data_IF_163715112485
#
_entry.id   IF_163715112485
#
_cell.length_a   1.000
_cell.length_b   1.000
_cell.length_c   1.000
_cell.angle_alpha   90.00
_cell.angle_beta   90.00
_cell.angle_gamma   90.00
#
_symmetry.space_group_name_H-M   'P 1'
#
loop_
_entity.id
_entity.type
_entity.pdbx_description
1 polymer ?
#
# COMPACT_ATOMS: atom_id res chain seq x y z
N UNK A 1 -6.15 -18.32 -22.70
CA UNK A 1 -7.18 -17.65 -21.43
C UNK A 1 -8.11 -17.24 -21.87
N UNK A 2 -9.34 -17.64 -20.93
CA UNK A 2 -10.60 -17.13 -21.48
C UNK A 2 -10.68 -15.22 -21.97
N UNK A 3 -11.19 -14.67 -22.61
CA UNK A 3 -11.64 -13.22 -22.79
C UNK A 3 -12.93 -13.38 -23.04
N UNK A 4 -13.66 -12.04 -22.50
CA UNK A 4 -14.46 -11.38 -22.71
C UNK A 4 -14.55 -10.78 -23.92
N UNK A 5 -15.96 -10.84 -25.03
CA UNK A 5 -15.84 -10.19 -26.20
C UNK A 5 -15.73 -8.36 -26.04
N UNK A 6 -14.75 -8.13 -27.07
CA UNK A 6 -14.20 -6.40 -26.67
C UNK A 6 -15.66 -6.18 -26.16
N UNK A 7 -16.08 -5.21 -26.98
CA UNK A 7 -17.13 -4.32 -26.46
C UNK A 7 -17.53 -5.14 -24.89
N UNK A 8 -18.11 -5.89 -24.09
CA UNK A 8 -18.48 -6.51 -23.02
C UNK A 8 -17.01 -6.12 -22.14
N UNK A 9 -15.91 -6.49 -22.90
CA UNK A 9 -14.37 -6.24 -22.01
C UNK A 9 -14.76 -4.74 -21.77
N UNK A 10 -15.03 -3.88 -22.55
CA UNK A 10 -14.87 -2.00 -22.31
C UNK A 10 -16.09 -1.99 -21.66
N UNK A 11 -17.31 -2.10 -22.07
CA UNK A 11 -17.64 -1.69 -21.10
C UNK A 11 -18.10 -1.77 -19.39
N UNK A 12 -17.01 -3.48 -19.32
CA UNK A 12 -16.67 -3.67 -17.69
C UNK A 12 -15.97 -2.63 -17.59
N UNK A 13 -14.62 -2.21 -18.28
CA UNK A 13 -13.50 -1.94 -17.39
C UNK A 13 -13.79 -0.22 -16.79
N UNK A 14 -14.95 -0.22 -18.11
CA UNK A 14 -16.10 1.55 -18.10
C UNK A 14 -16.41 1.74 -16.80
N UNK A 15 -16.98 0.75 -16.91
CA UNK A 15 -18.05 0.38 -15.21
C UNK A 15 -17.32 0.14 -14.01
N UNK A 16 -16.76 -0.35 -13.76
CA UNK A 16 -15.17 -0.61 -12.75
C UNK A 16 -14.57 1.11 -12.44
N UNK A 17 -14.02 1.53 -13.61
CA UNK A 17 -13.04 2.41 -13.67
C UNK A 17 -14.44 3.76 -13.03
N UNK A 18 -15.49 3.91 -13.09
CA UNK A 18 -16.76 5.10 -13.03
C UNK A 18 -16.90 4.47 -11.32
N UNK A 19 -16.69 2.93 -11.16
CA UNK A 19 -16.96 3.07 -9.65
C UNK A 19 -15.83 3.50 -8.44
N UNK A 20 -14.37 3.69 -9.26
CA UNK A 20 -13.22 3.79 -8.54
C UNK A 20 -13.01 5.70 -8.26
N UNK A 21 -13.31 5.75 -9.40
CA UNK A 21 -13.85 7.40 -9.59
C UNK A 21 -14.95 8.12 -8.41
N UNK A 22 -16.12 6.99 -8.38
CA UNK A 22 -16.99 7.64 -7.52
C UNK A 22 -16.22 7.44 -5.95
N UNK A 23 -15.53 6.58 -5.60
CA UNK A 23 -14.92 6.21 -4.33
C UNK A 23 -13.49 7.23 -4.33
N UNK A 24 -13.02 8.06 -5.42
CA UNK A 24 -11.94 8.96 -5.52
C UNK A 24 -10.75 7.74 -5.28
N UNK A 25 -11.06 6.83 -5.70
CA UNK A 25 -9.00 5.91 -5.51
C UNK A 25 -8.26 6.42 -6.87
N UNK A 26 -9.02 6.68 -7.93
CA UNK A 26 -8.38 6.58 -9.26
C UNK A 26 -7.78 8.49 -9.26
N UNK A 27 -6.21 8.39 -9.16
CA UNK A 27 -5.53 9.81 -9.35
C UNK A 27 -5.84 10.48 -10.80
N UNK A 28 -6.29 11.95 -10.97
CA UNK A 28 -7.27 12.47 -11.78
C UNK A 28 -6.35 12.01 -12.94
N UNK A 29 -6.40 12.25 -14.45
CA UNK A 29 -6.07 12.05 -15.80
C UNK A 29 -4.92 11.32 -15.50
N UNK A 30 -5.28 10.15 -14.83
CA UNK A 30 -3.73 8.88 -15.33
C UNK A 30 -4.34 7.99 -15.73
N UNK A 31 -5.52 7.85 -16.37
CA UNK A 31 -6.59 6.62 -17.46
C UNK A 31 -5.58 6.50 -18.40
N UNK A 32 -5.24 5.44 -18.90
CA UNK A 32 -4.59 5.69 -20.38
C UNK A 32 -5.09 4.08 -20.90
N UNK A 33 -5.70 4.38 -21.89
CA UNK A 33 -6.40 3.26 -23.13
C UNK A 33 -5.43 2.77 -23.87
N UNK A 34 -5.66 1.37 -24.27
CA UNK A 34 -5.11 0.50 -24.93
C UNK A 34 -5.34 0.42 -25.87
N UNK A 35 -5.01 -0.43 -26.97
CA UNK A 35 -6.04 -1.67 -27.31
C UNK A 35 -6.48 -3.00 -26.82
N UNK A 36 -5.18 -3.35 -25.62
CA UNK A 36 -5.36 -4.75 -25.18
C UNK A 36 -5.38 -4.66 -23.50
N UNK A 37 -5.29 -3.76 -22.77
CA UNK A 37 -5.36 -3.33 -21.96
C UNK A 37 -5.64 -1.11 -21.12
N UNK A 38 -6.07 -1.54 -20.21
CA UNK A 38 -5.55 -0.18 -19.89
C UNK A 38 -5.33 -0.42 -18.35
N UNK A 39 -4.14 0.74 -18.07
CA UNK A 39 -4.03 1.02 -16.52
C UNK A 39 -3.85 2.87 -16.21
N UNK A 40 -3.73 2.94 -14.71
CA UNK A 40 -4.01 3.86 -14.55
C UNK A 40 -3.31 4.05 -13.07
N UNK A 41 -3.72 5.12 -12.23
CA UNK A 41 -2.92 4.90 -11.30
C UNK A 41 -3.88 5.01 -10.04
N UNK A 42 -3.88 4.66 -8.73
CA UNK A 42 -5.16 4.30 -7.78
C UNK A 42 -3.97 4.59 -6.42
N UNK A 43 -4.56 5.67 -5.48
CA UNK A 43 -3.94 6.11 -4.55
C UNK A 43 -5.07 5.17 -3.52
N UNK A 44 -4.86 5.18 -2.20
CA UNK A 44 -5.05 4.28 -1.09
C UNK A 44 -5.25 4.96 0.10
N UNK A 45 -6.15 5.68 0.66
CA UNK A 45 -5.64 5.74 2.21
C UNK A 45 -5.86 4.67 3.54
N UNK A 46 -4.62 4.29 3.80
CA UNK A 46 -4.81 3.52 5.26
C UNK A 46 -2.91 3.72 5.57
N UNK A 47 -3.70 3.06 7.40
CA UNK A 47 -2.55 3.48 7.88
C UNK A 47 -0.89 2.63 8.09
N UNK A 48 -0.04 2.73 6.99
CA UNK A 48 1.13 2.04 6.82
C UNK A 48 2.54 2.80 7.88
N UNK A 49 3.77 1.84 7.72
CA UNK A 49 4.92 2.39 8.34
C UNK A 49 5.75 2.75 6.89
N UNK A 50 6.45 3.32 7.32
CA UNK A 50 8.33 3.59 6.40
C UNK A 50 9.02 3.74 7.87
N UNK A 51 10.29 2.78 7.14
CA UNK A 51 11.23 3.08 8.28
C UNK A 51 12.03 4.14 8.07
N UNK A 52 12.70 4.77 9.28
CA UNK A 52 13.67 6.01 9.30
C UNK A 52 14.96 5.76 8.33
N UNK A 53 15.45 4.67 8.59
CA UNK A 53 16.85 4.07 7.90
C UNK A 53 16.99 2.88 8.69
N UNK A 54 18.26 1.79 8.34
CA UNK A 54 18.78 0.66 8.16
C UNK A 54 19.78 0.50 9.56
N UNK A 55 19.07 1.12 10.55
CA UNK A 55 19.79 1.34 11.69
C UNK A 55 19.70 -0.33 12.56
N UNK A 56 20.19 -0.75 13.55
CA UNK A 56 19.78 -1.52 14.41
C UNK A 56 18.29 -1.36 14.96
N UNK A 57 18.07 -0.38 15.06
CA UNK A 57 16.53 0.32 15.72
C UNK A 57 16.05 0.19 15.04
N UNK A 58 15.22 -0.71 14.64
CA UNK A 58 13.86 -0.23 13.51
C UNK A 58 13.15 1.35 13.81
N UNK A 59 12.96 2.29 13.78
CA UNK A 59 11.85 3.69 13.63
C UNK A 59 11.19 3.78 12.88
N UNK A 60 9.54 3.51 12.84
CA UNK A 60 8.87 3.53 11.90
C UNK A 60 7.98 5.10 12.06
N UNK A 61 7.69 5.72 10.80
CA UNK A 61 7.09 6.54 10.64
C UNK A 61 5.78 5.94 10.08
N UNK A 62 4.64 6.97 10.48
CA UNK A 62 3.29 6.12 10.21
C UNK A 62 3.29 7.24 8.53
N UNK A 63 2.56 6.51 7.61
CA UNK A 63 2.15 7.03 6.51
C UNK A 63 0.80 6.58 6.09
N UNK A 64 -0.25 7.46 5.49
CA UNK A 64 -1.58 7.19 5.41
C UNK A 64 -1.70 7.26 3.49
N UNK A 65 -0.97 7.64 2.80
CA UNK A 65 -1.11 8.04 1.31
C UNK A 65 -0.26 6.31 0.85
N UNK A 66 -0.69 5.78 0.10
CA UNK A 66 -0.07 5.20 -0.62
C UNK A 66 -0.68 4.80 -2.41
N UNK A 67 0.30 4.82 -3.12
CA UNK A 67 0.19 4.95 -4.54
C UNK A 67 0.24 3.72 -5.57
N UNK A 68 -0.62 3.06 -6.20
CA UNK A 68 -0.58 1.75 -6.38
C UNK A 68 -1.07 1.66 -8.36
N UNK A 69 0.26 1.36 -9.17
CA UNK A 69 -0.12 1.40 -10.23
C UNK A 69 -1.03 0.05 -10.41
N UNK A 70 -2.33 -0.04 -11.72
CA UNK A 70 -3.10 -0.87 -12.35
C UNK A 70 -2.63 -0.86 -13.38
N UNK A 71 -2.62 -2.35 -14.09
CA UNK A 71 -3.22 -2.42 -15.88
C UNK A 71 -3.91 -3.89 -15.54
N UNK A 72 -5.10 -3.41 -16.08
CA UNK A 72 -5.85 -4.61 -16.40
C UNK A 72 -6.32 -4.84 -18.09
N UNK A 73 -5.59 -5.99 -17.79
CA UNK A 73 -5.48 -6.76 -19.27
C UNK A 73 -6.59 -7.30 -20.22
N UNK A 74 -6.68 -7.59 -21.42
CA UNK A 74 -7.92 -8.45 -22.28
C UNK A 74 -8.42 -9.45 -21.42
N UNK A 75 -7.47 -10.63 -20.74
CA UNK A 75 -8.20 -11.21 -19.88
C UNK A 75 -9.53 -10.92 -18.46
N UNK A 76 -9.17 -9.96 -18.17
CA UNK A 76 -9.85 -9.35 -17.16
C UNK A 76 -11.47 -10.01 -17.25
N UNK A 77 -12.36 -10.05 -16.59
CA UNK A 77 -12.14 -10.06 -15.04
C UNK A 77 -11.96 -11.71 -14.61
N UNK A 78 -11.34 -12.70 -15.56
CA UNK A 78 -10.57 -13.97 -15.14
C UNK A 78 -9.45 -14.18 -15.11
N UNK A 79 -8.88 -14.97 -14.00
CA UNK A 79 -7.56 -14.97 -13.47
C UNK A 79 -6.35 -14.66 -14.20
N UNK A 80 -5.40 -13.85 -13.74
CA UNK A 80 -4.33 -12.87 -14.46
C UNK A 80 -4.97 -11.98 -15.84
N UNK A 81 -6.10 -11.48 -15.49
CA UNK A 81 -6.47 -10.28 -16.17
C UNK A 81 -6.21 -8.93 -15.31
N UNK A 82 -5.32 -9.09 -14.08
CA UNK A 82 -4.91 -7.81 -13.23
C UNK A 82 -3.91 -7.88 -12.67
N UNK A 83 -2.86 -6.72 -13.27
CA UNK A 83 -0.95 -6.69 -12.91
C UNK A 83 -1.36 -5.40 -11.73
N UNK A 84 -1.01 -5.80 -10.71
CA UNK A 84 -0.37 -4.52 -9.55
C UNK A 84 1.04 -4.36 -9.13
N UNK A 85 0.97 -2.96 -9.08
CA UNK A 85 2.24 -2.93 -8.73
C UNK A 85 2.03 -1.42 -7.18
N UNK A 86 2.80 -2.33 -6.28
CA UNK A 86 2.63 -1.03 -5.12
C UNK A 86 4.03 -0.12 -5.49
N UNK A 87 3.91 1.26 -5.45
CA UNK A 87 4.66 2.16 -6.01
C UNK A 87 5.24 2.85 -4.57
N UNK A 88 4.62 3.53 -3.67
CA UNK A 88 4.87 4.20 -2.65
C UNK A 88 5.64 3.16 -1.86
N UNK A 89 7.08 4.03 -1.04
CA UNK A 89 7.72 3.13 0.17
C UNK A 89 6.82 3.21 1.10
N UNK A 90 7.29 1.43 1.77
CA UNK A 90 6.45 0.82 2.96
C UNK A 90 7.09 0.00 3.15
N UNK A 91 7.44 0.11 4.66
CA UNK A 91 7.74 -1.11 5.71
C UNK A 91 6.39 -2.33 5.79
N UNK A 92 6.79 -3.08 4.86
CA UNK A 92 5.66 -4.61 5.01
C UNK A 92 6.17 -5.63 4.71
N UNK A 93 5.85 -7.00 5.06
CA UNK A 93 6.06 -8.06 4.97
C UNK A 93 5.80 -8.79 3.73
N UNK A 94 4.69 -8.07 3.25
CA UNK A 94 3.97 -9.04 2.51
C UNK A 94 4.04 -8.20 1.06
N UNK A 95 4.69 -6.84 0.71
CA UNK A 95 4.83 -5.63 -0.42
C UNK A 95 6.18 -5.21 -0.44
N UNK A 96 6.76 -5.34 -1.39
CA UNK A 96 7.79 -4.76 -1.85
C UNK A 96 7.66 -3.51 -2.69
N UNK A 97 7.77 -2.33 -2.29
CA UNK A 97 7.69 -1.00 -2.83
C UNK A 97 8.75 -0.60 -3.83
N UNK A 98 7.98 -0.41 -5.37
CA UNK A 98 8.59 0.30 -6.14
C UNK A 98 9.95 1.11 -5.47
N UNK A 99 9.34 2.52 -5.01
CA UNK A 99 10.26 3.45 -4.05
C UNK A 99 10.32 3.15 -2.74
N UNK A 100 12.15 2.76 -2.68
CA UNK A 100 12.96 1.94 -2.11
C UNK A 100 13.34 3.39 -0.98
N UNK A 101 13.73 3.71 -0.02
CA UNK A 101 14.47 4.70 0.97
C UNK A 101 15.37 3.60 0.77
N UNK A 102 16.72 4.68 0.50
CA UNK A 102 18.18 4.45 0.57
C UNK A 102 18.09 3.20 0.11
N UNK A 103 17.68 2.79 -1.48
CA UNK A 103 18.25 1.96 -2.53
C UNK A 103 18.98 2.84 -4.20
N UNK A 104 19.61 2.10 -4.27
CA UNK A 104 20.10 2.74 -5.80
C UNK A 104 19.40 2.36 -7.13
N UNK A 105 18.57 1.08 -6.96
CA UNK A 105 17.52 0.06 -7.57
C UNK A 105 16.28 0.70 -6.79
N UNK A 106 14.98 0.76 -8.08
CA UNK A 106 13.96 0.47 -7.39
C UNK A 106 13.44 -1.11 -7.01
N UNK A 107 12.72 -1.24 -5.88
CA UNK A 107 12.42 -2.71 -6.10
C UNK A 107 11.58 -2.99 -7.02
N UNK A 108 10.55 -3.83 -6.58
CA UNK A 108 9.81 -4.45 -7.86
C UNK A 108 8.59 -4.42 -8.07
N UNK A 109 8.17 -3.86 -6.75
CA UNK A 109 6.02 -3.54 -6.77
C UNK A 109 5.48 -4.44 -6.26
N UNK A 110 5.96 -5.70 -5.79
CA UNK A 110 5.23 -6.98 -6.02
C UNK A 110 4.52 -6.93 -4.47
N UNK A 111 3.44 -7.30 -4.77
CA UNK A 111 2.23 -7.56 -3.59
C UNK A 111 1.98 -8.96 -3.57
N UNK A 112 2.23 -9.87 -2.45
CA UNK A 112 1.67 -11.15 -2.24
C UNK A 112 0.08 -11.62 -2.62
N UNK A 113 -0.46 -11.61 -3.52
CA UNK A 113 -1.50 -11.66 -3.92
C UNK A 113 -2.50 -12.71 -3.02
N UNK A 114 -1.38 -13.71 -2.58
CA UNK A 114 -2.33 -15.27 -1.92
C UNK A 114 -3.06 -14.68 -0.69
N UNK A 115 -2.11 -13.82 -0.05
CA UNK A 115 -2.96 -13.17 0.95
C UNK A 115 -4.29 -12.30 0.84
N UNK A 116 -4.08 -11.36 -0.36
CA UNK A 116 -5.61 -10.75 -0.59
C UNK A 116 -6.60 -11.85 -0.84
N UNK A 117 -5.99 -13.12 -1.45
CA UNK A 117 -7.85 -14.07 -1.42
C UNK A 117 -8.71 -14.13 -0.71
N UNK A 118 -7.34 -14.27 0.82
CA UNK A 118 -8.25 -14.63 2.08
C UNK A 118 -9.77 -13.52 2.32
N UNK A 119 -9.35 -12.10 1.49
CA UNK A 119 -10.10 -11.38 1.89
C UNK A 119 -11.27 -10.67 0.46
N UNK A 120 -10.90 -11.01 -0.68
CA UNK A 120 -12.05 -10.94 -1.52
C UNK A 120 -11.34 -11.83 -3.23
N UNK A 121 -12.39 -12.25 -4.12
CA UNK A 121 -11.97 -12.56 -5.38
C UNK A 121 -11.16 -12.46 -6.31
N UNK A 122 -11.27 -11.00 -6.38
CA UNK A 122 -10.47 -9.93 -6.77
C UNK A 122 -10.92 -10.05 -8.18
N UNK A 123 -12.69 -10.10 -8.21
CA UNK A 123 -13.73 -10.07 -9.66
C UNK A 123 -13.92 -9.15 -9.93
N UNK A 124 -13.47 -7.51 -9.12
CA UNK A 124 -13.86 -6.01 -9.11
C UNK A 124 -13.04 -5.73 -8.71
N UNK A 125 -12.33 -4.41 -9.08
CA UNK A 125 -11.48 -3.62 -8.49
C UNK A 125 -11.90 -2.68 -7.56
N UNK A 126 -13.19 -2.65 -7.42
CA UNK A 126 -13.61 -2.10 -5.56
C UNK A 126 -12.95 -2.78 -4.61
N UNK A 127 -13.71 -4.17 -4.53
CA UNK A 127 -12.70 -4.96 -3.60
C UNK A 127 -11.28 -5.24 -3.45
N UNK A 128 -10.72 -5.23 -4.78
CA UNK A 128 -8.86 -5.44 -5.12
C UNK A 128 -8.43 -4.60 -4.21
N UNK A 129 -9.58 -3.00 -4.43
CA UNK A 129 -8.45 -1.88 -3.73
C UNK A 129 -8.69 -1.77 -2.00
N UNK A 130 -9.94 -2.58 -1.96
CA UNK A 130 -9.99 -2.66 -0.38
C UNK A 130 -9.68 -3.71 0.34
N UNK A 131 -9.44 -4.76 -0.35
CA UNK A 131 -8.14 -5.56 0.23
C UNK A 131 -7.15 -5.37 0.15
N UNK A 132 -5.97 -4.56 -0.97
CA UNK A 132 -5.12 -4.00 -0.47
C UNK A 132 -5.24 -3.00 0.74
N UNK A 133 -6.04 -1.93 0.72
CA UNK A 133 -6.11 -1.21 2.05
C UNK A 133 -6.05 -2.29 3.49
N UNK A 134 -6.65 -3.24 3.81
CA UNK A 134 -6.98 -4.47 4.90
C UNK A 134 -5.37 -5.22 4.83
N UNK A 135 -4.71 -5.22 3.88
CA UNK A 135 -3.09 -5.56 3.82
C UNK A 135 -2.31 -4.93 4.50
N UNK A 136 -2.49 -3.35 4.07
CA UNK A 136 -1.97 -2.54 4.80
C UNK A 136 -1.77 -2.37 6.58
N UNK A 137 -3.36 -2.29 6.30
CA UNK A 137 -3.47 -2.57 7.93
C UNK A 137 -3.12 -3.56 8.80
N UNK A 138 -3.33 -5.00 8.34
CA UNK A 138 -3.01 -6.31 9.06
C UNK A 138 -2.18 -6.84 8.16
N UNK A 139 -0.89 -6.41 8.63
CA UNK A 139 0.55 -7.50 7.84
C UNK A 139 0.71 -8.84 8.62
N UNK A 140 0.73 -9.24 8.02
CA UNK A 140 0.95 -10.60 8.05
C UNK A 140 2.25 -11.43 7.94
N UNK A 141 3.00 -11.73 9.14
CA UNK A 141 4.84 -11.72 8.99
C UNK A 141 5.16 -13.41 8.95
N UNK A 142 3.78 -14.06 9.25
CA UNK A 142 4.30 -15.23 8.86
C UNK A 142 4.22 -15.55 7.57
N UNK A 143 3.61 -14.89 6.50
CA UNK A 143 3.85 -15.26 5.21
C UNK A 143 4.48 -14.22 4.31
N UNK A 144 6.12 -13.94 4.74
CA UNK A 144 6.69 -12.72 3.84
C UNK A 144 7.06 -12.91 2.57
N UNK A 145 7.04 -12.04 1.97
CA UNK A 145 7.81 -12.00 0.99
C UNK A 145 9.50 -12.18 0.93
N UNK A 146 10.24 -12.87 -0.34
CA UNK A 146 11.48 -12.89 -0.07
C UNK A 146 12.33 -11.97 -0.29
N UNK A 147 12.08 -10.99 0.33
CA UNK A 147 13.13 -9.76 0.05
C UNK A 147 13.15 -9.22 1.75
N UNK A 148 14.67 -8.52 1.23
CA UNK A 148 15.53 -8.23 2.87
C UNK A 148 14.25 -7.57 3.93
N UNK A 149 13.69 -6.23 3.37
CA UNK A 149 12.93 -5.26 3.53
C UNK A 149 11.50 -5.82 4.22
N UNK A 150 11.02 -7.08 3.34
CA UNK A 150 9.72 -7.88 4.01
C UNK A 150 10.23 -8.76 5.35
N UNK A 151 11.34 -9.43 4.88
CA UNK A 151 11.42 -10.04 6.15
C UNK A 151 12.23 -9.53 7.52
N UNK A 152 12.66 -8.40 7.33
CA UNK A 152 12.70 -7.82 8.35
C UNK A 152 11.58 -7.01 8.85
N UNK A 153 10.84 -6.34 8.60
CA UNK A 153 9.52 -6.11 8.51
C UNK A 153 8.65 -7.39 8.93
N UNK A 154 8.58 -8.61 9.07
CA UNK A 154 8.24 -9.50 9.67
C UNK A 154 8.76 -10.09 10.96
N UNK A 155 10.00 -10.14 11.06
CA UNK A 155 10.71 -10.13 12.48
C UNK A 155 10.07 -9.29 13.04
N UNK A 156 9.90 -7.71 12.83
CA UNK A 156 9.67 -6.26 13.66
C UNK A 156 8.03 -6.73 14.20
N UNK A 157 7.25 -7.00 13.20
CA UNK A 157 5.61 -7.51 13.25
C UNK A 157 5.33 -8.74 14.09
N UNK A 158 6.28 -9.52 13.90
CA UNK A 158 5.96 -10.64 15.59
C UNK A 158 6.42 -10.03 16.83
N UNK A 159 7.28 -9.18 16.81
CA UNK A 159 7.26 -9.07 18.11
C UNK A 159 6.64 -7.75 18.68
N UNK A 160 5.98 -6.69 18.05
CA UNK A 160 5.75 -5.83 18.01
C UNK A 160 4.17 -5.73 16.85
N UNK A 161 3.07 -6.04 17.42
CA UNK A 161 1.91 -6.11 16.80
C UNK A 161 1.48 -5.13 16.33
N UNK A 162 0.90 -4.40 15.06
CA UNK A 162 0.36 -3.72 14.47
C UNK A 162 -0.64 -2.48 15.69
N UNK A 163 -1.20 -3.54 16.68
CA UNK A 163 -2.44 -2.99 16.93
C UNK A 163 -1.60 -2.27 18.11
N UNK A 164 -0.62 -2.42 18.50
CA UNK A 164 -0.16 -1.66 19.69
C UNK A 164 0.02 -0.14 19.17
N UNK A 165 0.74 -0.23 17.82
CA UNK A 165 0.83 1.23 17.15
C UNK A 165 -0.14 1.75 16.99
N UNK A 166 -1.37 1.12 16.21
CA UNK A 166 -2.60 1.76 15.92
C UNK A 166 -3.21 2.83 16.90
N UNK A 167 -2.75 2.36 18.53
CA UNK A 167 -3.59 2.59 18.95
C UNK A 167 -2.57 3.98 19.48
N UNK A 168 -1.69 4.36 19.47
CA UNK A 168 -0.87 5.20 19.93
C UNK A 168 -0.92 6.47 18.51
N UNK A 169 -1.04 6.00 17.56
CA UNK A 169 -1.60 6.87 16.57
C UNK A 169 -2.58 7.38 15.93
N UNK A 170 -3.62 6.92 16.76
CA UNK A 170 -5.09 6.82 16.08
C UNK A 170 -4.88 8.57 17.96
N UNK A 171 -4.68 8.11 18.84
CA UNK A 171 -4.43 9.21 19.52
C UNK A 171 -3.85 10.40 19.79
N UNK A 172 -2.71 10.34 18.63
CA UNK A 172 -1.70 10.76 17.92
C UNK A 172 -2.09 12.19 17.16
N UNK A 173 -3.52 12.80 16.76
CA UNK A 173 -3.83 13.64 15.92
C UNK A 173 -3.35 15.06 17.47
N UNK A 174 -2.98 14.92 18.79
CA UNK A 174 -2.30 15.95 19.38
C UNK A 174 -0.85 15.48 20.44
N UNK A 175 -0.14 15.28 18.98
CA UNK A 175 1.29 15.81 19.27
C UNK A 175 1.52 17.25 19.97
N UNK A 176 0.98 17.39 20.93
CA UNK A 176 1.75 19.13 21.30
C UNK A 176 3.40 18.62 21.10
N UNK A 177 3.82 19.40 20.30
CA UNK A 177 5.18 19.76 20.93
C UNK A 177 5.53 20.05 21.99
N UNK A 178 6.28 19.35 22.27
CA UNK A 178 7.10 19.32 23.68
C UNK A 178 8.25 20.42 23.36
N UNK A 179 7.96 21.99 23.49
CA UNK A 179 9.41 23.03 23.88
C UNK A 179 9.58 22.92 25.05
N UNK A 180 11.14 22.15 24.40
CA UNK A 180 12.15 21.65 25.68
C UNK A 180 12.64 23.17 25.62
N UNK A 181 12.25 23.49 26.33
CA UNK A 181 12.69 25.25 26.77
C UNK A 181 12.31 25.41 28.44
N UNK A 182 12.51 24.56 29.61
CA UNK A 182 12.30 24.75 30.87
C UNK A 182 13.53 23.75 31.83
N UNK A 183 14.95 24.40 31.45
CA UNK A 183 15.72 24.12 33.16
C UNK A 183 16.29 25.42 33.24
N UNK A 184 16.13 26.42 34.08
CA UNK A 184 16.46 27.19 34.74
C UNK A 184 18.15 27.62 35.33
N UNK A 185 18.72 28.21 35.20
CA UNK A 185 19.74 29.07 36.42
C UNK A 185 19.67 30.40 36.75
N UNK A 186 19.05 30.69 37.82
CA UNK A 186 19.19 32.12 38.34
C UNK A 186 20.74 32.63 38.91
N UNK A 187 21.20 32.93 38.62
CA UNK A 187 22.09 34.33 39.16
C UNK A 187 22.07 35.79 39.53
N UNK A 188 21.58 35.95 40.75
CA UNK A 188 22.05 37.66 41.17
C UNK A 188 22.86 37.64 41.36
N UNK A 189 23.14 39.13 41.00
CA UNK A 189 24.43 39.94 41.49
C UNK A 189 23.73 41.97 40.93
#
# INVERSE_FOLDING_TARGET
MPELPFEIWKERIDNEIKILKNLNFIENDTIDYHENNVDFWVSINSLGFITKDNTERVSLIPINSHRIFIKINRSFPYPGGIDLSWYSNIFHPNIHPVEMLNSEKPGTGYICLNILKQWSRLSDLESTVKSLQKLVENPNPDDPLNYDICSKAAEFFKINPIEEFRKNYKDGEKVEEKNDDDDVIIVDD
#
